data_IF_607970387976
#
_entry.id   IF_607970387976
#
_cell.length_a   1.000
_cell.length_b   1.000
_cell.length_c   1.000
_cell.angle_alpha   90.00
_cell.angle_beta   90.00
_cell.angle_gamma   90.00
#
_symmetry.space_group_name_H-M   'P 1'
#
loop_
_entity.id
_entity.type
_entity.pdbx_description
1 polymer ?
#
# COMPACT_ATOMS: atom_id res chain seq x y z
N UNK A 1 -20.90 -22.83 21.28
CA UNK A 1 -20.61 -23.91 20.35
C UNK A 1 -19.45 -24.80 21.07
N UNK A 2 -19.62 -26.06 21.58
CA UNK A 2 -18.80 -27.01 22.20
C UNK A 2 -17.72 -27.19 21.10
N UNK A 3 -16.55 -27.03 21.06
CA UNK A 3 -15.21 -27.75 20.30
C UNK A 3 -14.61 -29.40 20.96
N UNK A 4 -15.20 -30.42 20.20
CA UNK A 4 -14.30 -31.41 20.33
C UNK A 4 -13.29 -31.81 19.20
N UNK A 5 -11.99 -32.55 19.84
CA UNK A 5 -11.52 -33.03 18.83
C UNK A 5 -11.57 -34.49 19.23
N UNK A 6 -11.51 -34.84 17.47
CA UNK A 6 -11.70 -36.92 17.43
C UNK A 6 -11.07 -36.89 16.43
N UNK A 7 -10.40 -38.18 17.10
CA UNK A 7 -9.19 -38.95 16.23
C UNK A 7 -10.01 -39.56 14.65
N UNK A 8 -9.32 -39.38 13.39
CA UNK A 8 -9.79 -39.54 12.71
C UNK A 8 -10.16 -41.32 12.12
N UNK A 9 -9.20 -42.04 12.73
CA UNK A 9 -8.76 -43.21 12.45
C UNK A 9 -10.13 -43.92 13.19
N UNK A 10 -10.09 -43.77 14.66
CA UNK A 10 -10.97 -44.54 15.99
C UNK A 10 -11.97 -43.86 16.09
N UNK A 11 -12.48 -42.71 15.65
CA UNK A 11 -13.48 -42.21 16.24
C UNK A 11 -13.65 -42.10 17.31
N UNK A 12 -12.32 -41.84 18.30
CA UNK A 12 -11.93 -41.18 19.83
C UNK A 12 -12.27 -40.04 20.05
N UNK A 13 -12.60 -39.84 21.42
CA UNK A 13 -12.02 -38.17 21.76
C UNK A 13 -10.86 -38.00 22.21
N UNK A 14 -10.61 -37.33 21.67
CA UNK A 14 -8.75 -37.12 22.20
C UNK A 14 -9.04 -36.10 23.84
N UNK A 15 -8.70 -36.90 24.91
CA UNK A 15 -8.44 -36.27 26.11
C UNK A 15 -7.42 -35.93 26.20
N UNK A 16 -6.21 -36.32 25.66
CA UNK A 16 -5.19 -35.31 25.72
C UNK A 16 -4.75 -34.24 25.21
N UNK A 17 -4.28 -32.86 25.55
CA UNK A 17 -3.73 -32.07 24.56
C UNK A 17 -3.23 -32.35 23.26
N UNK A 18 -3.09 -32.22 22.39
CA UNK A 18 -2.41 -32.43 21.25
C UNK A 18 -0.97 -31.77 21.43
N UNK A 19 0.08 -32.53 21.03
CA UNK A 19 1.47 -31.92 20.84
C UNK A 19 1.56 -30.96 19.73
N UNK A 20 2.35 -29.89 19.42
CA UNK A 20 2.38 -29.50 18.20
C UNK A 20 4.00 -29.70 17.80
N UNK A 21 3.88 -29.90 16.92
CA UNK A 21 5.19 -30.41 15.46
C UNK A 21 5.17 -29.11 14.86
N UNK A 22 6.40 -28.80 15.08
CA UNK A 22 7.81 -27.96 14.47
C UNK A 22 8.48 -28.56 13.49
N UNK A 23 8.13 -28.51 11.73
CA UNK A 23 9.20 -29.00 11.31
C UNK A 23 10.65 -28.05 11.16
N UNK A 24 12.01 -28.72 11.02
CA UNK A 24 12.94 -28.23 11.07
C UNK A 24 13.95 -29.03 10.61
N UNK A 25 14.56 -28.42 9.16
CA UNK A 25 15.67 -29.09 8.84
C UNK A 25 15.24 -30.39 8.69
N UNK A 26 14.33 -30.99 8.35
CA UNK A 26 14.28 -32.63 8.18
C UNK A 26 14.01 -33.07 9.40
N UNK A 27 13.86 -32.36 10.48
CA UNK A 27 13.18 -33.47 11.79
C UNK A 27 11.86 -32.41 12.69
N UNK A 28 10.97 -33.41 13.41
CA UNK A 28 10.10 -33.08 13.71
C UNK A 28 10.11 -32.76 15.08
N UNK A 29 9.89 -31.02 15.88
CA UNK A 29 10.29 -30.99 16.72
C UNK A 29 9.11 -30.75 17.23
N UNK A 30 8.63 -31.70 19.34
CA UNK A 30 7.62 -32.03 19.25
C UNK A 30 7.53 -31.10 20.57
N UNK A 31 6.58 -30.07 21.27
CA UNK A 31 6.10 -29.45 21.92
C UNK A 31 4.60 -29.65 22.92
N UNK A 32 5.50 -29.74 24.06
CA UNK A 32 3.33 -29.85 24.73
C UNK A 32 3.04 -28.44 25.03
N UNK A 33 2.29 -27.95 25.00
CA UNK A 33 1.55 -26.75 25.20
C UNK A 33 1.84 -25.62 26.38
N UNK A 34 2.27 -26.77 27.62
CA UNK A 34 2.88 -25.97 28.70
C UNK A 34 4.95 -25.59 27.85
N UNK A 35 5.13 -26.43 27.60
CA UNK A 35 6.47 -25.90 27.37
C UNK A 35 6.60 -24.85 26.28
N UNK A 36 5.51 -24.26 25.63
CA UNK A 36 5.67 -23.31 24.53
C UNK A 36 4.93 -22.00 25.72
N UNK A 37 4.23 -22.34 26.46
CA UNK A 37 3.88 -21.04 27.41
C UNK A 37 5.04 -21.00 28.69
N UNK A 38 6.06 -21.87 28.72
CA UNK A 38 6.85 -21.61 29.53
C UNK A 38 8.29 -20.66 28.76
N UNK A 39 8.44 -21.33 27.43
CA UNK A 39 9.23 -20.99 26.54
C UNK A 39 8.64 -18.58 25.88
N UNK A 40 7.35 -18.93 25.79
CA UNK A 40 6.73 -17.45 26.03
C UNK A 40 6.69 -16.84 27.40
N UNK A 41 7.23 -16.78 28.15
CA UNK A 41 7.18 -16.53 30.07
C UNK A 41 8.23 -15.51 29.82
N UNK A 42 8.41 -14.57 29.61
CA UNK A 42 9.73 -13.65 29.30
C UNK A 42 9.38 -12.88 30.71
N UNK A 43 8.65 -12.39 30.82
CA UNK A 43 7.66 -11.55 32.73
C UNK A 43 7.13 -11.71 33.02
N UNK A 44 7.09 -11.01 34.45
CA UNK A 44 5.56 -11.88 35.98
C UNK A 44 4.47 -10.94 34.69
N UNK A 45 4.49 -10.70 33.88
CA UNK A 45 2.94 -9.90 33.62
C UNK A 45 2.84 -8.39 34.20
N UNK A 46 3.76 -8.03 34.54
CA UNK A 46 3.70 -6.57 35.23
C UNK A 46 4.59 -5.98 34.53
N UNK A 47 4.21 -4.36 34.72
CA UNK A 47 4.52 -3.25 34.04
C UNK A 47 5.60 -2.98 35.32
N UNK A 48 7.24 -3.30 34.82
CA UNK A 48 8.50 -2.87 35.28
C UNK A 48 8.60 -1.74 35.05
N UNK A 49 9.40 -0.85 35.61
CA UNK A 49 10.03 0.86 35.47
C UNK A 49 11.27 0.61 34.78
N UNK A 50 11.48 0.64 33.84
CA UNK A 50 13.32 0.72 33.28
C UNK A 50 13.82 1.98 33.87
N UNK A 51 12.94 3.47 33.67
CA UNK A 51 14.01 4.67 33.75
C UNK A 51 13.23 5.80 33.42
N UNK A 52 13.63 6.68 33.00
CA UNK A 52 12.73 8.34 32.33
C UNK A 52 13.10 8.44 31.00
N UNK A 53 12.67 8.66 30.12
CA UNK A 53 13.85 8.78 28.79
C UNK A 53 12.76 10.29 28.49
N UNK A 54 13.14 11.57 27.94
CA UNK A 54 12.51 12.41 27.56
C UNK A 54 11.89 12.35 26.12
N UNK A 55 10.75 13.51 25.94
CA UNK A 55 9.60 13.13 25.02
C UNK A 55 10.59 13.18 23.82
N UNK A 56 11.06 13.57 23.80
CA UNK A 56 11.69 14.34 22.33
C UNK A 56 12.71 12.51 22.12
N UNK A 57 12.56 11.83 22.45
CA UNK A 57 13.27 10.40 21.87
C UNK A 57 12.15 9.91 21.62
N UNK A 58 11.10 10.05 21.64
CA UNK A 58 9.66 9.44 21.22
C UNK A 58 9.60 10.38 19.71
N UNK A 59 9.41 9.42 18.92
CA UNK A 59 8.93 9.62 17.16
C UNK A 59 7.69 9.15 16.77
N UNK A 60 6.96 9.89 16.57
CA UNK A 60 5.74 9.68 15.80
C UNK A 60 5.61 8.27 14.94
N UNK A 61 6.11 8.16 14.23
CA UNK A 61 6.20 7.12 13.07
C UNK A 61 6.51 5.56 14.15
N UNK A 62 6.67 5.72 14.98
CA UNK A 62 6.95 4.42 15.96
C UNK A 62 5.85 3.85 16.36
N UNK A 63 4.85 4.30 15.89
CA UNK A 63 3.41 3.44 16.48
C UNK A 63 2.95 2.18 16.01
N UNK A 64 2.96 1.19 16.71
CA UNK A 64 3.23 0.14 16.64
C UNK A 64 1.77 -0.42 16.40
N UNK A 65 1.11 0.05 17.32
CA UNK A 65 -0.17 -0.10 17.75
C UNK A 65 -1.61 0.43 18.85
N UNK A 66 -2.32 0.41 18.70
CA UNK A 66 -3.16 1.64 19.44
C UNK A 66 -2.75 1.69 20.82
N UNK A 67 -2.60 2.85 21.36
CA UNK A 67 -2.05 3.18 22.75
C UNK A 67 -3.33 2.84 23.64
N UNK A 68 -2.57 1.93 25.17
CA UNK A 68 -3.19 1.71 26.35
C UNK A 68 -3.41 3.18 27.57
N UNK A 69 -5.02 3.53 27.78
CA UNK A 69 -4.53 4.62 29.31
C UNK A 69 -4.62 3.71 30.08
N UNK A 70 -3.75 4.23 31.23
CA UNK A 70 -3.21 3.70 32.48
C UNK A 70 -3.55 5.02 33.73
N UNK A 71 -4.77 4.23 34.27
CA UNK A 71 -4.93 4.78 35.55
C UNK A 71 -4.88 4.01 36.64
N UNK A 72 -5.09 5.29 37.94
CA UNK A 72 -4.57 4.31 39.40
C UNK A 72 -6.08 3.76 39.35
N UNK A 73 -6.29 2.52 40.16
CA UNK A 73 -7.55 1.67 40.75
C UNK A 73 -7.90 2.37 41.69
N UNK A 74 -7.18 3.44 42.50
CA UNK A 74 -7.33 3.43 44.06
C UNK A 74 -7.93 4.82 44.22
N UNK A 75 -8.40 5.47 43.47
CA UNK A 75 -8.92 6.97 43.68
C UNK A 75 -10.38 6.86 43.60
N UNK A 76 -11.05 7.68 44.29
CA UNK A 76 -12.27 8.14 44.23
C UNK A 76 -12.85 8.84 43.35
N UNK A 77 -14.44 8.34 42.52
CA UNK A 77 -15.04 9.02 41.60
C UNK A 77 -15.12 10.69 41.67
N UNK A 78 -14.27 11.76 41.38
CA UNK A 78 -14.84 12.92 41.05
C UNK A 78 -15.68 13.21 39.70
N UNK A 79 -17.55 12.98 40.47
CA UNK A 79 -18.14 13.59 39.38
C UNK A 79 -18.39 14.96 39.36
N UNK A 80 -17.79 15.85 38.18
CA UNK A 80 -17.89 17.04 38.43
C UNK A 80 -19.15 17.19 36.74
N UNK A 81 -20.21 17.86 36.65
CA UNK A 81 -20.92 18.24 35.50
C UNK A 81 -20.25 18.79 34.28
N UNK A 82 -19.40 17.79 33.46
CA UNK A 82 -18.64 18.27 32.43
C UNK A 82 -18.46 17.20 31.43
N UNK A 83 -18.44 17.43 30.28
CA UNK A 83 -17.64 16.03 29.41
C UNK A 83 -16.24 16.37 29.58
N UNK A 84 -15.30 14.85 30.18
CA UNK A 84 -14.32 15.27 30.39
C UNK A 84 -13.45 14.50 28.82
N UNK A 85 -12.77 15.37 27.74
CA UNK A 85 -12.37 15.44 26.84
C UNK A 85 -10.81 14.72 27.04
N UNK A 86 -10.03 15.08 27.72
CA UNK A 86 -8.62 14.29 28.05
C UNK A 86 -8.95 13.60 29.28
N UNK A 87 -8.56 12.62 30.07
CA UNK A 87 -8.63 12.05 31.33
C UNK A 87 -7.90 11.92 31.85
N UNK A 88 -6.75 12.33 33.30
CA UNK A 88 -5.79 12.79 33.47
C UNK A 88 -5.14 10.84 33.90
N UNK A 89 -4.25 11.03 33.46
CA UNK A 89 -3.72 9.56 34.02
C UNK A 89 -2.18 9.41 32.87
N UNK A 90 -1.70 7.95 31.94
CA UNK A 90 -0.74 7.78 30.93
C UNK A 90 -0.69 7.18 29.98
N UNK A 91 -0.70 7.45 28.72
CA UNK A 91 -0.88 6.55 27.69
C UNK A 91 0.58 5.57 27.61
N UNK A 92 0.02 4.40 27.85
CA UNK A 92 1.40 3.52 27.49
C UNK A 92 1.59 3.35 26.20
N UNK A 93 2.45 3.82 25.36
CA UNK A 93 2.67 3.72 23.94
C UNK A 93 3.40 2.35 23.72
N UNK A 94 3.57 1.57 23.02
CA UNK A 94 3.96 0.35 22.72
C UNK A 94 5.25 0.92 21.64
N UNK A 95 6.97 0.67 21.77
CA UNK A 95 7.77 0.93 21.39
C UNK A 95 8.46 -0.60 20.24
N UNK A 96 8.98 -0.33 19.21
CA UNK A 96 9.12 -1.46 18.46
C UNK A 96 10.34 -1.77 18.39
N UNK A 97 10.23 -2.90 19.05
CA UNK A 97 11.77 -3.67 18.78
C UNK A 97 12.40 -4.13 17.59
N UNK A 98 14.09 -4.03 17.42
CA UNK A 98 14.22 -3.78 16.20
C UNK A 98 14.37 -4.72 15.10
N UNK A 99 13.43 -6.34 14.99
CA UNK A 99 12.80 -6.66 14.31
C UNK A 99 11.17 -6.61 13.69
N UNK A 100 10.52 -5.42 14.19
CA UNK A 100 9.68 -4.67 14.04
C UNK A 100 9.72 -3.10 12.61
N UNK A 101 11.11 -3.16 13.19
CA UNK A 101 11.93 -2.00 12.25
C UNK A 101 11.96 -2.35 11.05
N UNK A 102 10.97 -1.98 10.06
CA UNK A 102 11.36 -2.52 8.31
C UNK A 102 12.36 -1.41 8.08
N UNK A 103 13.42 -1.83 8.17
CA UNK A 103 14.71 -1.31 7.42
C UNK A 103 14.58 -1.67 6.02
N UNK A 104 14.00 -0.38 5.23
CA UNK A 104 13.72 -0.15 3.82
C UNK A 104 15.15 -1.01 2.92
N UNK A 105 15.54 -2.37 3.01
CA UNK A 105 16.20 -2.39 2.06
C UNK A 105 15.54 -2.24 0.66
N UNK A 106 16.77 -0.88 0.50
CA UNK A 106 16.85 -0.27 -0.53
C UNK A 106 17.22 -0.93 -1.66
N UNK A 107 16.16 -1.15 -2.25
CA UNK A 107 16.18 -2.13 -3.50
C UNK A 107 15.86 -1.49 -4.46
N UNK A 108 16.39 -0.68 -5.86
CA UNK A 108 16.51 0.13 -6.85
C UNK A 108 15.45 1.47 -6.36
N UNK A 109 15.93 2.02 -5.45
CA UNK A 109 15.76 3.13 -5.68
C UNK A 109 16.92 4.20 -5.47
N UNK A 110 17.91 3.98 -5.96
CA UNK A 110 19.45 4.85 -5.90
C UNK A 110 19.08 6.01 -7.17
N UNK A 111 17.87 6.04 -7.62
CA UNK A 111 17.57 7.15 -8.35
C UNK A 111 16.58 8.27 -7.79
N UNK A 112 16.36 8.21 -6.33
CA UNK A 112 14.94 8.96 -6.19
C UNK A 112 15.44 9.71 -4.52
N UNK A 113 16.15 8.81 -3.70
CA UNK A 113 15.78 9.24 -2.18
C UNK A 113 18.13 8.94 -2.59
N UNK A 114 18.40 10.41 -2.36
CA UNK A 114 20.02 10.26 -1.90
C UNK A 114 20.42 9.56 -0.64
N UNK A 115 21.74 9.00 -0.32
CA UNK A 115 22.61 8.43 0.81
C UNK A 115 22.62 9.87 1.99
N UNK A 116 22.45 11.01 1.18
CA UNK A 116 22.48 11.79 2.96
C UNK A 116 21.39 13.07 2.91
N UNK A 117 21.32 13.04 3.66
CA UNK A 117 19.91 14.29 3.95
C UNK A 117 20.17 15.85 3.05
N UNK A 118 21.68 15.83 2.81
CA UNK A 118 22.36 16.76 1.96
C UNK A 118 22.04 16.45 0.65
N UNK A 119 22.23 15.54 -0.34
CA UNK A 119 21.26 15.60 -1.41
C UNK A 119 20.01 15.35 -2.00
N UNK A 120 19.40 15.20 -1.41
CA UNK A 120 17.83 14.75 -1.31
C UNK A 120 17.24 15.91 -2.14
N UNK A 121 16.76 15.89 -3.81
CA UNK A 121 15.69 16.79 -4.10
C UNK A 121 14.65 17.30 -3.04
N UNK A 122 15.27 19.29 -2.92
CA UNK A 122 14.46 19.54 -1.96
C UNK A 122 13.56 20.75 -3.27
N UNK A 123 12.45 20.47 -2.61
CA UNK A 123 11.62 21.93 -3.65
C UNK A 123 11.93 23.79 -3.39
N UNK A 124 12.02 24.40 -4.59
CA UNK A 124 12.42 25.39 -4.36
C UNK A 124 11.17 26.60 -3.27
N UNK A 125 11.68 27.71 -2.98
CA UNK A 125 10.69 28.50 -1.80
C UNK A 125 9.66 28.57 -2.97
N UNK A 126 9.56 28.91 -4.00
CA UNK A 126 8.34 28.98 -5.20
C UNK A 126 7.54 28.23 -5.08
N UNK A 127 7.70 26.73 -5.16
CA UNK A 127 7.14 25.84 -4.75
C UNK A 127 6.72 25.10 -3.73
N UNK A 128 7.06 25.42 -2.41
CA UNK A 128 6.31 25.45 -1.00
C UNK A 128 5.76 26.59 -0.62
N UNK A 129 5.62 27.53 -1.13
CA UNK A 129 5.00 28.77 -0.73
C UNK A 129 3.51 28.75 -1.75
N UNK A 130 3.47 27.81 -3.19
CA UNK A 130 2.47 27.51 -3.36
C UNK A 130 1.62 26.37 -2.85
N UNK A 131 2.41 25.53 -2.39
CA UNK A 131 2.02 24.41 -1.81
C UNK A 131 1.34 24.59 -0.48
N UNK A 132 1.82 25.04 -0.03
CA UNK A 132 1.86 26.23 1.51
C UNK A 132 0.46 27.12 1.42
N UNK A 133 0.18 27.45 0.13
CA UNK A 133 -0.91 28.29 -0.22
C UNK A 133 -2.26 27.01 -0.32
N UNK A 134 -2.36 26.12 -1.40
CA UNK A 134 -2.82 25.18 -1.16
C UNK A 134 -3.40 24.98 0.20
N UNK A 135 -2.55 23.72 0.86
CA UNK A 135 -2.33 22.98 2.01
C UNK A 135 -3.60 24.31 2.69
N UNK A 136 -2.99 25.66 2.94
CA UNK A 136 -4.24 26.50 3.94
C UNK A 136 -5.50 26.38 3.05
N UNK A 137 -6.24 26.33 1.67
CA UNK A 137 -7.10 26.05 1.37
C UNK A 137 -7.67 24.98 1.90
N UNK A 138 -7.19 23.93 1.52
CA UNK A 138 -7.91 22.63 1.97
C UNK A 138 -7.91 21.57 3.82
N UNK A 139 -7.13 22.81 4.48
CA UNK A 139 -7.01 22.91 5.55
C UNK A 139 -8.16 22.42 6.86
N UNK A 140 -8.36 21.57 6.98
CA UNK A 140 -9.66 21.61 8.00
C UNK A 140 -9.60 22.21 9.77
N UNK A 141 -10.09 23.28 9.53
CA UNK A 141 -9.53 23.95 11.08
C UNK A 141 -9.75 22.61 12.74
N UNK A 142 -10.86 22.23 12.52
CA UNK A 142 -11.60 21.57 13.44
C UNK A 142 -11.69 20.45 14.04
N UNK A 143 -10.64 19.56 13.23
CA UNK A 143 -10.44 18.12 13.37
C UNK A 143 -10.76 17.74 14.78
N UNK A 144 -12.12 16.91 14.67
CA UNK A 144 -12.33 16.53 16.10
C UNK A 144 -12.23 14.44 15.33
N UNK A 145 -11.76 13.36 16.51
CA UNK A 145 -12.00 12.49 16.35
C UNK A 145 -13.47 11.41 15.95
N UNK A 146 -14.17 12.36 16.50
CA UNK A 146 -16.03 11.87 16.44
C UNK A 146 -16.25 12.47 15.23
N UNK A 147 -15.61 13.15 14.46
CA UNK A 147 -16.20 13.81 13.01
C UNK A 147 -16.58 12.76 11.92
N UNK A 148 -16.02 11.57 11.92
CA UNK A 148 -16.07 10.60 11.19
C UNK A 148 -16.60 9.24 12.19
N UNK A 149 -18.03 8.92 11.57
CA UNK A 149 -18.54 7.53 11.59
C UNK A 149 -17.34 6.51 11.11
N UNK A 150 -17.35 4.94 11.65
CA UNK A 150 -16.45 4.48 11.74
C UNK A 150 -16.67 3.54 9.99
N UNK A 151 -15.09 3.98 9.82
CA UNK A 151 -14.70 3.58 8.55
C UNK A 151 -14.87 1.88 8.20
N UNK A 152 -14.49 0.96 9.19
CA UNK A 152 -14.42 -0.30 9.49
C UNK A 152 -14.12 -0.49 11.25
N UNK A 153 -15.11 -1.10 12.01
CA UNK A 153 -14.15 -2.12 13.01
C UNK A 153 -14.70 -3.44 13.00
N UNK A 154 -14.11 -4.18 12.11
CA UNK A 154 -14.20 -5.60 11.26
C UNK A 154 -12.47 -6.00 12.47
N UNK A 155 -12.98 -6.48 13.56
CA UNK A 155 -12.74 -7.48 14.55
C UNK A 155 -13.55 -8.82 13.96
N UNK A 156 -12.45 -9.41 13.19
CA UNK A 156 -12.52 -11.09 12.84
C UNK A 156 -13.77 -11.75 12.99
N UNK A 157 -13.83 -11.79 11.56
CA UNK A 157 -14.99 -12.73 10.76
C UNK A 157 -14.67 -13.07 9.48
N UNK A 158 -13.98 -14.18 9.59
CA UNK A 158 -13.37 -15.38 8.19
C UNK A 158 -13.74 -14.62 7.19
N UNK A 159 -12.95 -13.30 6.31
CA UNK A 159 -12.75 -13.31 5.11
C UNK A 159 -12.08 -14.36 4.21
N UNK A 160 -12.42 -15.63 4.47
CA UNK A 160 -11.41 -16.32 3.95
C UNK A 160 -12.00 -16.89 2.53
N UNK A 161 -13.48 -17.15 2.83
CA UNK A 161 -14.44 -17.56 1.77
C UNK A 161 -14.71 -17.03 0.25
N UNK A 162 -14.25 -15.95 0.00
CA UNK A 162 -14.64 -15.13 -1.36
C UNK A 162 -12.95 -14.74 -2.49
N UNK A 163 -12.12 -16.01 -2.19
CA UNK A 163 -11.20 -15.87 -3.60
C UNK A 163 -11.38 -16.79 -4.57
N UNK A 164 -12.03 -17.57 -5.02
CA UNK A 164 -12.44 -18.32 -5.87
C UNK A 164 -13.64 -17.93 -6.78
N UNK A 165 -13.78 -16.87 -7.09
CA UNK A 165 -14.71 -17.07 -8.24
C UNK A 165 -15.45 -15.41 -8.69
N UNK A 166 -15.34 -15.26 -9.82
CA UNK A 166 -15.55 -13.73 -10.57
C UNK A 166 -14.72 -12.45 -10.39
N UNK A 167 -14.46 -12.60 -12.03
CA UNK A 167 -13.14 -11.43 -12.35
C UNK A 167 -13.88 -10.01 -12.15
N UNK A 168 -12.82 -8.94 -12.63
CA UNK A 168 -13.39 -7.47 -11.95
C UNK A 168 -13.58 -6.57 -10.78
N UNK A 169 -12.11 -5.89 -10.56
CA UNK A 169 -11.95 -4.54 -9.95
C UNK A 169 -12.85 -3.77 -9.64
N UNK A 170 -13.92 -4.37 -9.22
CA UNK A 170 -15.12 -3.32 -8.21
C UNK A 170 -15.46 -3.91 -6.62
N UNK A 171 -14.41 -4.26 -6.41
CA UNK A 171 -14.62 -4.34 -4.73
C UNK A 171 -12.75 -3.68 -3.69
N UNK A 172 -12.33 -2.58 -4.28
CA UNK A 172 -11.70 -1.71 -3.58
C UNK A 172 -12.72 -0.22 -2.95
N UNK A 173 -13.95 -0.25 -3.30
CA UNK A 173 -14.34 1.03 -3.31
C UNK A 173 -15.62 1.13 -2.19
N UNK A 174 -15.64 -0.36 -1.49
CA UNK A 174 -16.77 -0.81 -0.68
C UNK A 174 -16.26 -0.94 0.87
N UNK A 175 -15.23 -0.87 1.13
CA UNK A 175 -14.52 -0.91 2.35
C UNK A 175 -15.01 -0.17 3.36
N UNK A 176 -15.65 0.79 3.45
CA UNK A 176 -16.07 2.48 3.83
C UNK A 176 -17.61 2.30 4.71
N UNK A 177 -18.11 2.82 5.88
CA UNK A 177 -19.16 2.75 6.35
C UNK A 177 -20.01 1.07 6.94
N UNK A 178 -18.96 -0.14 6.87
CA UNK A 178 -19.32 -1.17 6.68
C UNK A 178 -20.34 -1.60 7.93
N UNK A 179 -19.91 -0.85 9.05
CA UNK A 179 -20.52 -1.03 10.93
C UNK A 179 -21.90 -0.40 10.19
N UNK A 180 -21.90 0.88 9.71
CA UNK A 180 -23.04 1.43 9.70
C UNK A 180 -24.03 0.81 8.76
N UNK A 181 -23.93 0.37 7.36
CA UNK A 181 -24.21 -0.61 6.76
C UNK A 181 -24.69 -1.54 7.59
N UNK A 182 -24.43 -2.35 8.31
CA UNK A 182 -24.19 -3.09 8.97
C UNK A 182 -25.51 -3.27 10.13
N UNK A 183 -25.62 -2.26 10.86
CA UNK A 183 -26.38 -2.27 11.97
C UNK A 183 -27.82 -1.58 11.24
N UNK A 184 -27.63 -0.91 10.11
CA UNK A 184 -28.82 -0.59 9.54
C UNK A 184 -29.47 -1.68 8.67
N UNK A 185 -29.27 -2.48 8.00
CA UNK A 185 -29.39 -3.82 7.70
C UNK A 185 -30.39 -4.71 8.67
N UNK A 186 -29.81 -5.06 9.82
CA UNK A 186 -29.90 -5.42 10.73
C UNK A 186 -31.59 -4.66 11.68
N UNK A 187 -31.45 -3.22 11.76
CA UNK A 187 -32.62 -2.49 12.05
C UNK A 187 -33.66 -3.21 11.07
N UNK A 188 -33.42 -2.90 10.08
CA UNK A 188 -34.72 -3.19 8.83
C UNK A 188 -34.75 -4.49 8.98
N UNK A 189 -33.96 -5.41 8.92
CA UNK A 189 -34.81 -7.08 9.37
C UNK A 189 -35.70 -6.94 10.15
N UNK A 190 -34.62 -6.62 11.53
CA UNK A 190 -35.57 -6.75 12.66
C UNK A 190 -37.23 -5.69 12.50
N UNK A 191 -36.90 -5.26 12.34
CA UNK A 191 -38.33 -3.60 12.42
C UNK A 191 -38.94 -4.43 10.90
N UNK A 192 -38.70 -5.92 9.78
CA UNK A 192 -39.49 -6.28 8.47
C UNK A 192 -39.68 -4.80 8.15
N UNK A 193 -38.94 -4.17 7.89
CA UNK A 193 -39.03 -2.98 6.58
C UNK A 193 -38.63 -3.89 5.55
N UNK A 194 -39.16 -3.11 3.99
CA UNK A 194 -38.93 -3.74 3.07
C UNK A 194 -37.65 -3.35 2.20
N UNK A 195 -37.26 -1.80 2.69
CA UNK A 195 -36.46 -1.24 1.97
C UNK A 195 -34.99 -0.92 2.95
N UNK A 196 -33.94 -1.06 2.66
CA UNK A 196 -32.54 -0.88 3.59
C UNK A 196 -32.24 0.24 3.27
N UNK A 197 -32.68 1.50 4.49
CA UNK A 197 -31.49 2.59 4.44
C UNK A 197 -30.26 3.00 3.85
N UNK A 198 -29.91 3.98 2.82
CA UNK A 198 -28.60 4.06 2.35
C UNK A 198 -27.76 4.82 3.26
N UNK A 199 -26.54 4.27 3.59
CA UNK A 199 -25.76 5.04 4.44
C UNK A 199 -24.91 6.11 3.71
N UNK A 200 -24.72 7.42 4.19
CA UNK A 200 -23.77 7.59 3.83
C UNK A 200 -21.79 7.93 4.18
N UNK A 201 -21.03 7.58 2.99
CA UNK A 201 -19.75 7.47 2.72
C UNK A 201 -19.25 9.21 4.06
N UNK A 202 -18.99 9.34 4.99
CA UNK A 202 -18.79 10.32 5.21
C UNK A 202 -16.78 10.83 5.44
N UNK A 203 -15.88 9.17 4.88
CA UNK A 203 -14.72 9.45 4.84
C UNK A 203 -14.23 10.19 3.27
N UNK A 204 -15.15 9.96 2.43
CA UNK A 204 -15.07 10.79 1.03
C UNK A 204 -14.84 12.27 1.28
N UNK A 205 -13.33 12.40 0.61
CA UNK A 205 -13.40 13.23 0.39
C UNK A 205 -14.37 14.53 0.06
N UNK A 206 -14.49 15.67 0.34
CA UNK A 206 -15.29 17.18 0.26
C UNK A 206 -15.07 17.50 -1.06
N UNK A 207 -15.82 17.27 -2.30
CA UNK A 207 -15.61 17.01 -3.59
C UNK A 207 -16.21 18.28 -4.15
N UNK A 208 -17.53 19.23 -3.38
CA UNK A 208 -17.60 20.24 -3.52
C UNK A 208 -16.68 21.33 -3.46
N UNK A 209 -16.09 21.17 -2.08
CA UNK A 209 -14.67 21.77 -1.40
C UNK A 209 -14.06 21.78 -2.23
N UNK A 210 -13.41 20.98 -2.70
CA UNK A 210 -12.07 20.75 -3.57
C UNK A 210 -12.69 21.35 -5.02
N UNK A 211 -13.98 21.35 -5.39
CA UNK A 211 -13.66 22.24 -6.95
C UNK A 211 -14.35 23.58 -6.65
N UNK A 212 -14.06 24.25 -5.52
CA UNK A 212 -14.23 25.71 -5.48
C UNK A 212 -12.75 26.32 -5.97
N UNK A 213 -13.28 27.47 -6.90
CA UNK A 213 -12.37 27.67 -8.04
C UNK A 213 -11.19 28.43 -7.01
N UNK A 214 -10.78 29.05 -6.04
CA UNK A 214 -10.23 29.21 -5.12
C UNK A 214 -9.07 28.09 -4.93
N UNK A 215 -9.39 26.87 -4.54
CA UNK A 215 -9.41 25.57 -4.52
C UNK A 215 -8.23 25.14 -5.47
N UNK A 216 -8.77 25.08 -6.63
CA UNK A 216 -8.25 24.54 -8.54
C UNK A 216 -7.80 25.67 -8.30
N UNK A 217 -7.18 26.65 -8.65
CA UNK A 217 -6.88 27.51 -8.94
C UNK A 217 -5.58 27.86 -7.97
N UNK A 218 -5.23 27.43 -6.98
CA UNK A 218 -3.98 27.33 -6.28
C UNK A 218 -3.34 25.71 -6.43
N UNK A 219 -4.21 25.13 -6.74
CA UNK A 219 -3.81 23.53 -7.58
C UNK A 219 -2.92 23.65 -8.45
N UNK A 220 -3.60 24.26 -9.54
CA UNK A 220 -3.09 24.37 -11.10
C UNK A 220 -1.66 25.00 -10.78
N UNK A 221 -1.57 26.19 -10.11
CA UNK A 221 -0.37 26.88 -9.83
C UNK A 221 0.58 26.36 -9.17
N UNK A 222 0.27 25.10 -8.15
CA UNK A 222 1.46 24.53 -7.87
C UNK A 222 1.43 23.06 -9.02
N UNK A 223 0.56 22.49 -9.60
CA UNK A 223 1.15 21.84 -10.52
C UNK A 223 1.98 22.09 -11.76
N UNK A 224 1.89 23.34 -12.18
CA UNK A 224 2.49 24.23 -13.13
C UNK A 224 3.69 24.70 -12.80
N UNK A 225 3.84 24.67 -11.20
CA UNK A 225 5.38 25.59 -10.61
C UNK A 225 6.24 23.36 -10.62
N UNK A 226 5.33 22.85 -11.00
CA UNK A 226 6.34 21.24 -10.51
C UNK A 226 6.96 20.71 -11.37
N UNK A 227 5.60 20.61 -12.49
CA UNK A 227 6.03 20.07 -13.72
C UNK A 227 5.87 20.46 -15.22
N UNK A 228 5.65 21.92 -14.80
CA UNK A 228 5.65 22.80 -16.28
C UNK A 228 5.14 22.60 -16.76
N UNK A 229 4.70 23.23 -18.18
CA UNK A 229 3.77 23.04 -19.25
C UNK A 229 3.75 21.92 -20.05
N UNK A 230 5.07 20.95 -19.67
CA UNK A 230 5.16 19.62 -20.26
C UNK A 230 4.08 18.53 -19.80
N UNK A 231 3.46 19.08 -18.85
CA UNK A 231 3.36 17.47 -17.84
C UNK A 231 2.18 17.05 -18.43
N UNK A 232 1.97 16.03 -19.96
CA UNK A 232 0.61 15.49 -19.87
C UNK A 232 0.13 14.64 -18.73
N UNK A 233 -0.68 15.22 -17.86
CA UNK A 233 -1.66 14.45 -17.89
C UNK A 233 -2.14 12.82 -18.22
N UNK A 234 -0.96 11.95 -17.51
CA UNK A 234 -1.29 10.67 -17.80
C UNK A 234 -3.29 10.46 -17.70
N UNK A 235 -3.88 10.43 -19.01
CA UNK A 235 -5.00 10.92 -19.32
C UNK A 235 -6.08 9.59 -18.42
N UNK A 236 -6.86 9.47 -18.20
CA UNK A 236 -7.53 8.98 -17.11
C UNK A 236 -8.43 8.36 -18.92
N UNK A 237 -7.68 6.91 -19.65
CA UNK A 237 -7.86 6.42 -20.66
C UNK A 237 -8.70 5.48 -20.45
N UNK A 238 -9.74 5.42 -19.59
CA UNK A 238 -10.67 4.68 -18.80
C UNK A 238 -11.96 4.72 -19.28
N UNK A 239 -12.62 5.23 -20.42
CA UNK A 239 -14.09 5.33 -20.94
C UNK A 239 -13.56 6.36 -22.39
N UNK A 240 -13.33 4.61 -23.36
CA UNK A 240 -14.33 5.37 -24.59
C UNK A 240 -13.47 4.06 -25.32
N UNK A 241 -14.96 3.72 -26.23
CA UNK A 241 -14.55 1.96 -27.09
C UNK A 241 -13.92 2.21 -28.55
N UNK A 242 -12.43 2.14 -28.49
CA UNK A 242 -11.23 2.32 -29.77
C UNK A 242 -11.71 0.69 -30.44
N UNK A 243 -11.93 1.21 -31.61
CA UNK A 243 -11.39 -0.58 -32.87
C UNK A 243 -10.12 -0.91 -32.51
N UNK A 244 -9.89 -2.40 -33.28
CA UNK A 244 -9.17 -3.32 -33.26
C UNK A 244 -7.66 -2.73 -34.36
N UNK A 245 -8.34 -2.03 -35.04
CA UNK A 245 -7.56 -1.07 -35.58
C UNK A 245 -6.40 0.17 -35.27
N UNK A 246 -6.69 0.49 -33.76
CA UNK A 246 -5.93 1.10 -32.94
C UNK A 246 -5.08 0.00 -32.25
N UNK A 247 -5.17 -0.78 -31.55
CA UNK A 247 -4.64 -2.20 -30.92
C UNK A 247 -3.01 -2.54 -31.79
N UNK A 248 -3.43 -2.45 -33.39
CA UNK A 248 -2.54 -2.83 -34.34
C UNK A 248 -1.54 -1.75 -34.13
N UNK A 249 -1.65 -0.45 -34.31
CA UNK A 249 -0.94 0.47 -34.04
C UNK A 249 -0.29 0.73 -32.83
N UNK A 250 -0.62 0.17 -32.00
CA UNK A 250 0.10 0.70 -30.33
C UNK A 250 0.81 -0.17 -30.05
N UNK A 251 0.74 -1.62 -30.92
CA UNK A 251 1.95 -3.02 -30.92
C UNK A 251 3.15 -2.90 -31.31
N UNK A 252 3.46 -1.67 -32.30
CA UNK A 252 4.05 -1.07 -33.30
C UNK A 252 5.35 -0.11 -33.03
N UNK A 253 4.68 0.47 -31.80
CA UNK A 253 5.02 1.50 -31.67
C UNK A 253 5.94 0.93 -29.99
N UNK A 254 5.53 0.17 -29.53
CA UNK A 254 5.87 -0.17 -28.18
C UNK A 254 7.41 -1.16 -28.69
N UNK A 255 7.56 -1.50 -29.97
CA UNK A 255 8.17 -2.26 -30.12
C UNK A 255 10.09 -1.56 -30.87
N UNK A 256 9.60 -0.32 -30.86
CA UNK A 256 11.08 0.83 -31.33
C UNK A 256 11.14 1.15 -30.15
N UNK A 257 10.92 1.26 -29.10
CA UNK A 257 11.84 1.43 -27.86
C UNK A 257 12.55 0.53 -27.27
N UNK A 258 13.61 -0.02 -28.14
CA UNK A 258 14.75 -0.71 -27.29
C UNK A 258 15.87 0.00 -28.18
N UNK A 259 16.63 0.75 -27.19
CA UNK A 259 17.66 1.51 -27.76
C UNK A 259 18.87 0.33 -27.52
N UNK A 260 19.16 -0.14 -28.49
CA UNK A 260 20.18 -1.72 -28.38
C UNK A 260 21.85 -0.61 -28.71
N UNK A 261 22.61 -0.75 -27.64
CA UNK A 261 23.67 0.00 -28.34
C UNK A 261 24.58 -0.93 -29.64
N UNK A 262 24.21 -0.74 -30.23
CA UNK A 262 24.51 -1.47 -32.15
C UNK A 262 26.18 -1.38 -31.88
N UNK A 263 26.89 -0.45 -31.65
CA UNK A 263 28.42 -0.29 -31.65
C UNK A 263 28.79 -1.68 -31.08
N UNK A 264 28.51 -1.65 -29.54
CA UNK A 264 29.28 -2.64 -28.93
C UNK A 264 28.79 -3.98 -29.03
N UNK A 265 27.47 -4.48 -29.98
CA UNK A 265 26.93 -5.88 -30.30
C UNK A 265 27.55 -6.05 -31.82
N UNK A 266 28.02 -4.99 -32.42
CA UNK A 266 28.90 -5.69 -33.64
C UNK A 266 30.06 -5.71 -33.20
N UNK A 267 30.80 -5.31 -32.37
CA UNK A 267 32.01 -5.67 -32.07
C UNK A 267 32.70 -7.05 -31.36
N UNK A 268 31.80 -7.16 -30.77
CA UNK A 268 31.36 -8.67 -29.77
C UNK A 268 30.85 -10.15 -30.96
N UNK A 269 30.46 -9.44 -32.05
CA UNK A 269 30.21 -10.67 -33.39
C UNK A 269 28.64 -11.35 -32.67
N UNK A 270 27.98 -10.21 -31.74
CA UNK A 270 26.39 -10.83 -31.54
C UNK A 270 25.52 -10.74 -32.14
N UNK A 271 25.27 -9.83 -33.30
CA UNK A 271 24.31 -9.79 -34.21
C UNK A 271 23.42 -10.54 -34.69
N UNK A 272 24.24 -12.38 -34.44
CA UNK A 272 23.84 -13.36 -34.95
C UNK A 272 22.42 -14.05 -34.10
N UNK A 273 22.58 -13.34 -32.83
CA UNK A 273 21.76 -13.99 -31.29
C UNK A 273 20.35 -13.09 -31.36
N UNK A 274 20.35 -11.56 -32.17
CA UNK A 274 19.10 -10.84 -32.55
C UNK A 274 18.29 -11.74 -33.23
N UNK A 275 16.85 -11.55 -32.77
CA UNK A 275 16.05 -11.61 -33.87
C UNK A 275 15.96 -10.90 -35.40
N UNK A 276 15.21 -11.17 -35.99
CA UNK A 276 15.37 -10.59 -37.57
C UNK A 276 14.52 -9.39 -37.54
N UNK A 277 13.55 -9.00 -36.41
CA UNK A 277 12.83 -8.18 -36.04
C UNK A 277 13.14 -7.17 -35.51
N UNK A 278 14.35 -7.19 -34.66
CA UNK A 278 15.37 -6.23 -33.74
C UNK A 278 16.34 -5.71 -35.12
N UNK A 279 16.40 -5.99 -35.95
CA UNK A 279 17.40 -5.78 -36.70
C UNK A 279 16.76 -5.18 -37.71
N UNK A 280 15.78 -5.43 -38.27
CA UNK A 280 14.84 -4.44 -39.11
C UNK A 280 14.93 -3.02 -38.66
N UNK A 281 14.92 -3.06 -37.17
CA UNK A 281 14.58 -1.43 -36.19
C UNK A 281 15.79 -1.07 -36.76
N UNK A 282 17.37 -1.24 -36.83
CA UNK A 282 18.49 -0.61 -37.26
C UNK A 282 18.22 0.05 -38.47
N UNK A 283 18.31 -0.78 -39.56
CA UNK A 283 18.15 -1.07 -41.15
C UNK A 283 16.88 -0.03 -41.43
N UNK A 284 15.89 0.40 -40.56
CA UNK A 284 14.83 1.06 -40.87
C UNK A 284 15.23 2.68 -40.63
N UNK A 285 15.88 2.69 -39.37
CA UNK A 285 16.73 3.76 -38.46
C UNK A 285 17.64 4.65 -39.58
N UNK A 286 18.42 3.59 -40.08
CA UNK A 286 19.43 4.22 -41.23
C UNK A 286 18.90 4.00 -42.80
N UNK A 287 17.89 4.17 -42.99
CA UNK A 287 17.16 3.87 -44.35
C UNK A 287 17.42 2.89 -45.09
N UNK A 288 17.91 1.58 -44.87
CA UNK A 288 18.74 0.70 -45.63
C UNK A 288 17.67 -0.58 -45.84
N UNK A 289 17.76 -1.48 -46.95
CA UNK A 289 16.92 -2.06 -47.20
C UNK A 289 16.72 -3.65 -46.63
N UNK A 290 15.65 -3.55 -45.62
CA UNK A 290 15.14 -4.56 -45.13
C UNK A 290 14.53 -6.11 -45.83
N UNK A 291 15.04 -6.30 -47.25
CA UNK A 291 14.58 -7.11 -47.70
C UNK A 291 15.99 -8.21 -47.70
N UNK A 292 15.52 -9.46 -48.19
CA UNK A 292 17.20 -10.99 -47.13
C UNK A 292 16.63 -11.98 -46.11
N UNK A 293 17.46 -12.61 -46.13
CA UNK A 293 17.83 -13.93 -44.69
C UNK A 293 18.68 -12.94 -44.12
N UNK A 294 18.90 -13.56 -42.78
CA UNK A 294 19.21 -12.73 -41.54
C UNK A 294 20.20 -12.45 -41.74
N UNK A 295 21.65 -13.49 -42.48
CA UNK A 295 22.55 -13.36 -42.53
C UNK A 295 22.81 -11.73 -43.60
N UNK A 296 21.58 -11.92 -44.65
CA UNK A 296 21.99 -10.77 -45.73
C UNK A 296 22.03 -9.18 -44.67
N UNK A 297 21.49 -9.41 -43.67
CA UNK A 297 20.51 -8.06 -42.85
C UNK A 297 22.09 -8.12 -41.90
N UNK A 298 22.36 -8.79 -41.31
CA UNK A 298 23.40 -8.62 -40.76
C UNK A 298 25.01 -8.08 -41.25
N UNK A 299 25.55 -8.56 -42.89
CA UNK A 299 25.98 -8.01 -43.36
C UNK A 299 26.28 -6.96 -43.83
N UNK A 300 24.58 -6.15 -44.33
CA UNK A 300 24.29 -4.95 -44.45
C UNK A 300 24.31 -4.03 -43.57
N UNK A 301 24.03 -4.07 -42.08
CA UNK A 301 24.50 -3.77 -40.78
C UNK A 301 26.03 -3.78 -40.47
N UNK A 302 27.10 -5.04 -40.73
CA UNK A 302 28.21 -4.66 -40.62
C UNK A 302 29.11 -3.56 -41.79
N UNK A 303 28.09 -4.03 -42.73
CA UNK A 303 29.06 -2.85 -44.32
C UNK A 303 28.71 -1.40 -43.96
N UNK A 304 27.74 -0.99 -43.34
CA UNK A 304 26.80 0.12 -42.89
C UNK A 304 28.21 0.65 -41.65
N UNK A 305 28.52 -0.28 -40.97
CA UNK A 305 29.33 0.28 -39.53
C UNK A 305 30.53 0.30 -40.17
N UNK A 306 31.20 -0.25 -41.26
CA UNK A 306 32.24 -0.58 -41.82
C UNK A 306 33.38 -1.35 -41.43
N UNK A 307 32.63 -2.94 -40.88
CA UNK A 307 32.75 -3.59 -40.29
C UNK A 307 32.79 -5.05 -40.53
#
# INVERSE_FOLDING_TARGET
TERSLICEDTGALIQEPPKLIQPYRNENVKFLPEEIAEIKRISPGRLCLLGFKPLSCLKDYYNLRPSTFVYPSDQDEITSAGAQMEPPGMHMIYLPFSSHVITDKIGDISQIFPDTEEDAPRADEDQIQKVAALIKRIYVKDFSAFQFANPVDCQVVDVILLLYFVDSVTMLYNIVAALQRHYAVLQALALAEDDIPETIDETAPDEEGLTRPAVVKAAEAFKLSVYGDSYDEESDMGKEKMSEASRKRKAIAENAAKDFDWGNLADKGQLKNLTVGDLKVYLNAHNLPVSGKKEALISRILTHMGK
#
